data_IF_742304931116
#
_entry.id   IF_742304931116
#
_cell.length_a   1.000
_cell.length_b   1.000
_cell.length_c   1.000
_cell.angle_alpha   90.00
_cell.angle_beta   90.00
_cell.angle_gamma   90.00
#
_symmetry.space_group_name_H-M   'P 1'
#
loop_
_entity.id
_entity.type
_entity.pdbx_description
1 polymer ?
#
# COMPACT_ATOMS: atom_id res chain seq x y z
N UNK A 1 -40.49 -2.27 1.89
CA UNK A 1 -39.49 -3.28 2.76
C UNK A 1 -38.17 -2.69 3.30
N UNK A 2 -37.58 -1.95 4.45
CA UNK A 2 -36.32 -1.91 4.64
C UNK A 2 -35.50 -3.06 5.12
N UNK A 3 -34.59 -3.39 3.90
CA UNK A 3 -33.72 -4.39 3.92
C UNK A 3 -32.98 -3.99 5.36
N UNK A 4 -32.51 -5.00 6.46
CA UNK A 4 -31.91 -5.09 7.03
C UNK A 4 -29.83 -4.28 7.12
N UNK A 5 -29.33 -2.82 7.35
CA UNK A 5 -28.11 -2.94 6.55
C UNK A 5 -27.16 -4.36 7.23
N UNK A 6 -26.56 -4.34 6.03
CA UNK A 6 -25.33 -5.35 6.53
C UNK A 6 -24.49 -4.96 7.38
N UNK A 7 -23.38 -5.71 8.41
CA UNK A 7 -22.64 -5.90 8.75
C UNK A 7 -21.18 -5.73 8.26
N UNK A 8 -20.43 -4.92 8.17
CA UNK A 8 -18.78 -5.28 7.75
C UNK A 8 -18.14 -5.34 9.08
N UNK A 9 -17.22 -7.02 8.50
CA UNK A 9 -15.78 -6.68 9.73
C UNK A 9 -14.65 -6.19 8.81
N UNK A 10 -13.75 -6.02 9.18
CA UNK A 10 -12.70 -5.84 7.98
C UNK A 10 -10.91 -6.88 9.00
N UNK A 11 -11.00 -7.89 8.13
CA UNK A 11 -10.19 -9.05 8.86
C UNK A 11 -8.66 -8.89 8.23
N UNK A 12 -7.68 -8.43 8.92
CA UNK A 12 -5.78 -8.31 8.45
C UNK A 12 -5.41 -9.86 8.64
N UNK A 13 -5.64 -10.17 7.40
CA UNK A 13 -4.28 -11.51 7.03
C UNK A 13 -3.41 -11.20 7.32
N UNK A 14 -2.30 -11.61 7.51
CA UNK A 14 -0.68 -11.92 7.89
C UNK A 14 -0.17 -13.12 7.49
N UNK A 15 0.84 -13.20 6.11
CA UNK A 15 1.05 -14.85 5.93
C UNK A 15 2.36 -15.29 6.93
N UNK A 16 2.76 -16.42 7.26
CA UNK A 16 3.86 -16.61 7.86
C UNK A 16 5.33 -15.48 7.85
N UNK A 17 5.80 -15.47 8.49
CA UNK A 17 6.87 -14.46 8.35
C UNK A 17 7.96 -15.56 7.63
N UNK A 18 8.94 -15.18 6.93
CA UNK A 18 9.89 -15.83 6.19
C UNK A 18 9.64 -16.77 5.23
N UNK A 19 7.92 -16.77 5.14
CA UNK A 19 7.38 -17.34 3.80
C UNK A 19 7.23 -16.64 2.73
N UNK A 20 8.06 -16.90 1.40
CA UNK A 20 7.64 -16.17 0.07
C UNK A 20 6.23 -16.51 -0.30
N UNK A 21 5.52 -17.47 0.55
CA UNK A 21 3.79 -17.41 -0.10
C UNK A 21 2.82 -16.37 0.42
N UNK A 22 2.02 -16.03 0.16
CA UNK A 22 0.78 -14.98 0.27
C UNK A 22 1.67 -13.40 0.05
N UNK A 23 0.46 -12.85 0.61
CA UNK A 23 0.97 -11.27 0.53
C UNK A 23 -0.45 -10.86 2.49
N UNK A 24 -0.12 -9.74 2.68
CA UNK A 24 -0.81 -9.49 3.57
C UNK A 24 -2.08 -8.62 3.29
N UNK A 25 -3.31 -8.92 3.78
CA UNK A 25 -4.68 -8.43 3.23
C UNK A 25 -5.30 -8.07 4.05
N UNK A 26 -5.97 -7.09 3.10
CA UNK A 26 -7.52 -6.72 4.24
C UNK A 26 -9.05 -7.49 3.56
N UNK A 27 -9.42 -8.17 4.12
CA UNK A 27 -10.50 -8.98 3.93
C UNK A 27 -12.20 -7.87 4.44
N UNK A 28 -12.81 -7.63 3.63
CA UNK A 28 -14.22 -7.15 3.87
C UNK A 28 -14.71 -9.19 4.04
N UNK A 29 -15.45 -8.74 5.26
CA UNK A 29 -16.36 -9.88 5.60
C UNK A 29 -17.69 -9.24 6.11
N UNK A 30 -18.59 -9.76 5.02
CA UNK A 30 -19.90 -8.84 4.75
C UNK A 30 -21.08 -10.17 5.46
N UNK A 31 -21.61 -9.38 6.75
CA UNK A 31 -22.48 -10.48 7.80
C UNK A 31 -22.12 -11.68 7.52
N UNK A 32 -20.58 -11.62 8.30
CA UNK A 32 -20.14 -13.09 8.26
C UNK A 32 -19.18 -13.51 6.91
N UNK A 33 -19.32 -13.20 5.70
CA UNK A 33 -18.91 -14.02 4.30
C UNK A 33 -17.77 -13.33 4.19
N UNK A 34 -16.92 -13.92 3.50
CA UNK A 34 -15.57 -13.08 2.51
C UNK A 34 -16.23 -13.41 1.19
N UNK A 35 -16.69 -11.82 0.61
CA UNK A 35 -17.35 -11.78 -0.76
C UNK A 35 -16.19 -11.90 -1.41
N UNK A 36 -14.73 -11.60 -1.31
CA UNK A 36 -13.74 -11.77 -2.30
C UNK A 36 -13.53 -13.25 -2.65
N UNK A 37 -13.69 -13.76 -1.56
CA UNK A 37 -13.24 -15.20 -1.65
C UNK A 37 -14.45 -16.40 -2.46
N UNK A 38 -15.40 -15.46 -2.70
CA UNK A 38 -16.12 -15.49 -3.67
C UNK A 38 -16.42 -15.04 -5.06
N UNK A 39 -15.79 -13.85 -5.91
CA UNK A 39 -15.74 -13.54 -6.93
C UNK A 39 -14.24 -13.06 -7.60
N UNK A 40 -12.97 -13.89 -6.75
CA UNK A 40 -11.66 -13.46 -7.06
C UNK A 40 -10.79 -14.07 -6.73
N UNK A 41 -10.52 -15.37 -7.32
CA UNK A 41 -9.43 -16.21 -7.16
C UNK A 41 -7.96 -15.73 -8.13
N UNK A 42 -7.61 -14.84 -8.63
CA UNK A 42 -6.47 -14.48 -9.19
C UNK A 42 -5.50 -13.91 -8.46
N UNK A 43 -6.27 -13.58 -7.32
CA UNK A 43 -4.68 -12.91 -6.22
C UNK A 43 -5.01 -12.22 -5.22
N UNK A 44 -4.43 -12.25 -4.23
CA UNK A 44 -4.79 -11.07 -2.77
C UNK A 44 -5.95 -10.10 -2.92
N UNK A 45 -6.56 -9.70 -1.56
CA UNK A 45 -7.16 -8.63 -1.32
C UNK A 45 -6.14 -7.53 -1.10
N UNK A 46 -6.26 -6.55 -0.99
CA UNK A 46 -5.22 -5.08 -0.74
C UNK A 46 -4.87 -5.22 0.16
N UNK A 47 -3.81 -4.43 0.12
CA UNK A 47 -2.35 -4.72 1.44
C UNK A 47 -3.42 -3.40 2.92
N UNK A 48 -3.34 -3.58 3.81
CA UNK A 48 -4.19 -2.77 4.57
C UNK A 48 -3.63 -1.03 5.11
N UNK A 49 -2.32 -1.22 4.53
CA UNK A 49 -1.37 -0.43 4.86
C UNK A 49 -2.47 0.68 3.15
N UNK A 50 -2.90 0.52 1.64
CA UNK A 50 -3.42 1.15 1.01
C UNK A 50 -4.95 1.29 1.52
N UNK A 51 -5.70 0.21 2.00
CA UNK A 51 -7.04 0.41 2.28
C UNK A 51 -7.61 1.69 3.79
N UNK A 52 -6.77 1.10 4.70
CA UNK A 52 -6.72 2.13 6.37
C UNK A 52 -5.71 3.24 6.45
N UNK A 53 -4.77 3.17 5.55
CA UNK A 53 -3.32 3.89 5.71
C UNK A 53 -3.79 5.23 4.89
N UNK A 54 -3.07 6.55 5.02
CA UNK A 54 -3.16 7.63 5.03
C UNK A 54 -4.67 8.82 4.25
N UNK A 55 -4.56 7.89 2.85
CA UNK A 55 -5.64 8.54 2.01
C UNK A 55 -6.91 7.23 2.40
N UNK A 56 -6.91 6.37 3.88
CA UNK A 56 -8.18 5.90 3.88
C UNK A 56 -9.12 5.44 2.77
N UNK A 57 -8.89 5.11 1.69
CA UNK A 57 -10.24 4.59 0.61
C UNK A 57 -11.46 4.19 1.41
N UNK A 58 -11.74 3.05 2.36
CA UNK A 58 -12.53 3.09 2.89
C UNK A 58 -13.34 3.83 4.00
N UNK A 59 -13.11 5.09 4.41
CA UNK A 59 -13.26 5.55 4.83
C UNK A 59 -14.32 6.61 4.02
N UNK A 60 -15.48 6.46 3.86
CA UNK A 60 -17.00 6.88 2.98
C UNK A 60 -17.02 8.43 3.19
N UNK A 61 -17.04 8.81 2.16
CA UNK A 61 -17.59 10.43 2.63
C UNK A 61 -18.77 10.73 1.14
N UNK A 62 -19.47 12.11 1.60
CA UNK A 62 -20.31 11.57 0.56
C UNK A 62 -20.26 12.35 -1.03
N UNK A 63 -19.14 12.27 -1.35
CA UNK A 63 -18.66 12.17 -2.81
C UNK A 63 -18.04 10.82 -2.55
N UNK A 64 -18.44 10.07 -4.09
CA UNK A 64 -18.14 8.90 -4.49
C UNK A 64 -16.69 8.29 -4.82
N UNK A 65 -16.21 7.33 -4.26
CA UNK A 65 -15.19 7.20 -4.56
C UNK A 65 -15.09 5.63 -5.00
N UNK A 66 -14.22 5.24 -6.13
CA UNK A 66 -13.87 3.91 -6.81
C UNK A 66 -12.69 3.47 -5.46
N UNK A 67 -12.78 2.26 -5.10
CA UNK A 67 -11.74 1.77 -4.50
C UNK A 67 -11.85 0.06 -4.96
N UNK A 68 -10.30 0.35 -4.83
CA UNK A 68 -9.78 -1.28 -4.98
C UNK A 68 -9.92 -2.18 -4.10
N UNK A 69 -10.32 -3.19 -3.80
CA UNK A 69 -10.13 -4.49 -2.66
C UNK A 69 -9.36 -5.55 -3.31
N UNK A 70 -9.14 -5.93 -4.12
CA UNK A 70 -8.41 -7.07 -4.54
C UNK A 70 -7.14 -6.75 -5.91
N UNK A 71 -6.56 -6.96 -6.47
CA UNK A 71 -5.67 -7.10 -7.53
C UNK A 71 -5.24 -8.37 -7.84
N UNK A 72 -4.90 -8.97 -8.98
CA UNK A 72 -4.17 -10.36 -9.39
C UNK A 72 -3.07 -10.12 -9.12
N UNK A 73 -2.12 -11.18 -8.10
CA UNK A 73 -1.17 -11.87 -8.52
C UNK A 73 -0.03 -11.00 -9.22
N UNK A 74 -0.76 -11.21 -11.17
CA UNK A 74 0.57 -10.87 -12.20
C UNK A 74 0.43 -9.60 -12.29
N UNK A 75 -1.11 -8.96 -12.17
CA UNK A 75 -1.08 -7.40 -12.17
C UNK A 75 -2.46 -7.37 -12.79
N UNK A 76 -2.81 -6.00 -12.16
CA UNK A 76 -4.56 -5.67 -12.71
C UNK A 76 -4.48 -5.81 -14.08
N UNK A 77 -3.88 -5.59 -15.25
CA UNK A 77 -3.64 -5.55 -16.70
C UNK A 77 -3.68 -7.09 -17.30
N UNK A 78 -3.53 -7.99 -16.74
CA UNK A 78 -3.49 -9.66 -16.91
C UNK A 78 -4.72 -10.34 -16.07
N UNK A 79 -5.42 -10.09 -15.45
CA UNK A 79 -6.05 -10.83 -14.43
C UNK A 79 -6.66 -10.58 -13.79
N UNK A 80 -7.34 -8.63 -14.07
CA UNK A 80 -7.86 -8.20 -13.24
C UNK A 80 -7.69 -7.93 -11.98
N UNK A 81 -8.82 -7.11 -11.31
CA UNK A 81 -9.05 -6.27 -9.82
C UNK A 81 -10.43 -6.76 -9.39
N UNK A 82 -10.59 -6.35 -8.80
CA UNK A 82 -11.89 -5.95 -7.66
C UNK A 82 -12.13 -4.19 -7.04
N UNK A 83 -12.65 -3.72 -8.02
CA UNK A 83 -13.40 -2.70 -7.33
C UNK A 83 -14.37 -2.46 -7.34
N UNK A 84 -14.64 -1.36 -5.89
CA UNK A 84 -16.06 -1.17 -5.30
C UNK A 84 -16.35 0.64 -5.50
N UNK A 85 -17.51 0.98 -5.52
CA UNK A 85 -17.49 2.49 -4.96
C UNK A 85 -18.36 2.10 -4.17
N UNK A 86 -17.77 3.26 -3.43
CA UNK A 86 -18.46 3.64 -1.84
C UNK A 86 -18.45 4.82 -1.68
N UNK A 87 -19.62 5.43 -1.31
CA UNK A 87 -20.57 6.79 -0.70
C UNK A 87 -21.41 6.53 0.43
N UNK A 88 -21.17 7.77 1.39
CA UNK A 88 -21.99 8.00 2.80
C UNK A 88 -23.61 8.17 1.85
N UNK A 89 -24.99 7.63 2.28
CA UNK A 89 -26.27 8.27 1.69
C UNK A 89 -26.68 8.42 2.95
N UNK A 90 -26.69 9.45 3.77
CA UNK A 90 -27.26 10.08 5.05
C UNK A 90 -26.99 9.30 6.17
N UNK A 91 -27.56 7.98 6.75
CA UNK A 91 -27.58 7.02 7.70
C UNK A 91 -26.63 5.79 7.08
N UNK A 92 -26.51 5.69 6.14
CA UNK A 92 -26.04 4.56 5.29
C UNK A 92 -24.91 4.70 4.76
N UNK A 93 -23.41 4.02 4.66
CA UNK A 93 -22.67 3.44 3.24
C UNK A 93 -23.04 2.29 2.38
N UNK A 94 -22.83 3.20 1.64
CA UNK A 94 -23.18 1.93 0.22
C UNK A 94 -21.93 1.73 -0.67
N UNK A 95 -21.59 0.65 -0.64
CA UNK A 95 -21.15 -0.47 -1.67
C UNK A 95 -21.73 -0.66 -2.99
N UNK A 96 -21.43 -0.37 -4.20
CA UNK A 96 -21.88 -0.14 -5.62
C UNK A 96 -21.05 -0.20 -6.34
N UNK A 97 -21.14 -0.60 -7.80
CA UNK A 97 -20.92 -0.15 -8.78
C UNK A 97 -19.53 -1.29 -8.75
N UNK A 98 -19.90 -2.41 -8.64
CA UNK A 98 -18.92 -3.66 -8.65
C UNK A 98 -18.51 -4.03 -9.88
N UNK A 99 -16.43 -3.69 -9.65
CA UNK A 99 -15.83 -3.28 -11.70
C UNK A 99 -14.91 -4.96 -11.55
N UNK A 100 -14.69 -5.44 -12.28
CA UNK A 100 -12.96 -6.00 -12.73
C UNK A 100 -13.27 -5.92 -14.02
N UNK A 101 -11.85 -4.88 -14.01
CA UNK A 101 -11.48 -4.18 -15.89
C UNK A 101 -11.09 -5.55 -16.51
N UNK A 102 -10.92 -6.50 -16.36
CA UNK A 102 -10.56 -7.97 -17.20
C UNK A 102 -11.93 -8.78 -17.74
N UNK A 103 -12.91 -8.33 -16.88
CA UNK A 103 -14.62 -9.21 -16.48
C UNK A 103 -15.62 -8.67 -17.09
N UNK A 104 -16.82 -8.68 -17.62
CA UNK A 104 -18.16 -7.40 -17.75
C UNK A 104 -18.93 -7.07 -16.92
N UNK A 105 -19.03 -8.25 -15.91
CA UNK A 105 -19.69 -7.62 -14.42
C UNK A 105 -18.65 -8.52 -13.47
N UNK A 106 -19.37 -7.83 -12.31
CA UNK A 106 -19.02 -8.47 -11.00
C UNK A 106 -20.31 -9.42 -10.11
N UNK A 107 -20.69 -10.20 -10.13
CA UNK A 107 -22.04 -10.64 -10.05
C UNK A 107 -22.31 -10.45 -7.79
N UNK A 108 -22.09 -8.91 -7.61
CA UNK A 108 -22.25 -8.36 -6.37
C UNK A 108 -23.48 -7.75 -6.29
N UNK A 109 -23.83 -7.64 -5.12
CA UNK A 109 -25.35 -6.63 -4.88
C UNK A 109 -24.49 -5.55 -4.32
N UNK A 110 -25.56 -4.19 -4.57
CA UNK A 110 -25.46 -3.05 -3.74
C UNK A 110 -25.75 -3.51 -2.20
N UNK A 111 -24.39 -3.37 -1.74
CA UNK A 111 -24.37 -3.44 -0.32
C UNK A 111 -24.72 -2.15 0.95
N UNK A 112 -25.51 -2.32 1.84
CA UNK A 112 -25.76 -1.17 2.12
C UNK A 112 -25.65 -1.01 4.19
N UNK A 113 -24.90 -0.44 4.68
CA UNK A 113 -24.27 -0.55 6.01
C UNK A 113 -24.72 0.41 6.91
N UNK A 114 -24.78 0.90 7.69
CA UNK A 114 -25.39 1.61 9.41
C UNK A 114 -24.08 1.98 9.08
N UNK A 115 -23.93 3.97 9.22
CA UNK A 115 -22.96 4.92 9.05
C UNK A 115 -22.36 4.69 10.45
N UNK A 116 -22.38 4.14 11.44
CA UNK A 116 -21.78 3.87 12.82
C UNK A 116 -21.06 2.88 13.07
N UNK A 117 -21.97 1.71 12.75
CA UNK A 117 -21.38 0.88 12.73
C UNK A 117 -19.89 0.28 11.59
N UNK A 118 -20.29 0.89 10.29
CA UNK A 118 -19.18 1.02 9.48
C UNK A 118 -17.93 1.81 10.33
N UNK A 119 -18.43 3.15 10.28
CA UNK A 119 -16.91 3.94 10.80
C UNK A 119 -16.36 3.53 11.91
N UNK A 120 -17.44 2.76 13.03
CA UNK A 120 -16.76 1.97 14.04
C UNK A 120 -15.75 0.80 13.76
N UNK A 121 -15.99 0.28 12.51
CA UNK A 121 -15.56 -0.90 12.13
C UNK A 121 -14.18 -0.31 11.61
N UNK A 122 -14.23 0.82 10.90
CA UNK A 122 -13.06 0.99 9.56
C UNK A 122 -11.89 1.94 10.90
N UNK A 123 -12.68 2.40 11.92
CA UNK A 123 -11.58 3.09 12.67
C UNK A 123 -11.03 1.65 13.77
N UNK A 124 -11.59 1.25 14.39
CA UNK A 124 -11.07 -0.20 14.74
C UNK A 124 -10.12 -0.97 14.17
N UNK A 125 -10.50 -0.98 12.47
CA UNK A 125 -9.63 -1.74 11.61
C UNK A 125 -8.02 -0.72 11.94
N UNK A 126 -8.20 0.73 11.77
CA UNK A 126 -7.24 1.35 11.39
C UNK A 126 -6.58 1.70 12.46
N UNK A 127 -6.54 1.80 13.67
CA UNK A 127 -6.30 1.66 14.78
C UNK A 127 -5.62 0.33 15.83
N UNK A 128 -6.38 -0.74 14.96
CA UNK A 128 -5.34 -2.18 15.35
C UNK A 128 -4.21 -2.48 14.27
N UNK A 129 -3.03 -2.40 15.18
CA UNK A 129 -1.72 -2.54 14.85
C UNK A 129 -1.07 -4.05 15.44
N UNK A 130 -1.84 -4.73 16.31
CA UNK A 130 -1.28 -5.73 16.93
C UNK A 130 -0.95 -6.72 15.62
N UNK A 131 -1.23 -6.78 14.44
CA UNK A 131 -0.68 -7.75 13.34
C UNK A 131 0.77 -7.43 12.82
N UNK A 132 1.08 -5.87 13.15
CA UNK A 132 2.09 -5.53 12.35
C UNK A 132 3.61 -6.38 13.00
N UNK A 133 4.34 -6.89 12.38
CA UNK A 133 5.70 -7.09 12.87
C UNK A 133 6.69 -5.90 12.93
N UNK A 134 8.07 -5.97 13.90
CA UNK A 134 8.56 -4.71 13.91
C UNK A 134 9.31 -4.13 12.67
N UNK A 135 9.26 -4.71 11.82
CA UNK A 135 9.64 -4.00 10.63
C UNK A 135 8.82 -3.08 9.87
N UNK A 136 7.33 -4.22 9.77
CA UNK A 136 6.47 -3.36 9.26
C UNK A 136 6.13 -1.56 10.32
N UNK A 137 5.95 -2.10 11.41
CA UNK A 137 6.33 -0.80 12.44
C UNK A 137 7.28 0.05 12.04
N UNK A 138 8.46 0.08 11.86
CA UNK A 138 9.37 0.76 11.54
C UNK A 138 9.04 1.45 10.46
N UNK A 139 8.60 0.46 9.05
CA UNK A 139 8.21 0.68 7.66
C UNK A 139 7.71 1.97 8.10
N UNK A 140 6.63 1.67 8.37
CA UNK A 140 4.89 2.96 8.40
C UNK A 140 5.41 4.05 9.92
N UNK A 141 5.99 4.17 10.69
CA UNK A 141 6.48 5.60 11.46
C UNK A 141 7.77 6.18 10.85
N UNK A 142 8.52 5.82 9.77
CA UNK A 142 9.35 5.88 8.98
C UNK A 142 8.69 6.53 7.85
N UNK A 143 8.14 6.10 7.16
CA UNK A 143 6.81 6.96 6.04
C UNK A 143 6.55 8.08 6.77
N UNK A 144 5.52 8.12 7.41
CA UNK A 144 5.08 9.18 8.28
C UNK A 144 5.89 10.45 8.33
N UNK A 145 7.42 10.01 9.12
CA UNK A 145 8.31 11.07 9.46
C UNK A 145 8.91 11.59 8.35
N UNK A 146 9.10 10.82 7.08
CA UNK A 146 9.81 11.39 6.05
C UNK A 146 8.85 12.04 5.36
N UNK A 147 7.52 11.75 5.17
CA UNK A 147 6.29 12.61 4.50
C UNK A 147 6.51 13.84 4.96
N UNK A 148 6.04 14.03 6.52
CA UNK A 148 5.99 15.39 7.22
C UNK A 148 7.79 16.19 6.99
N UNK A 149 8.34 15.79 6.59
CA UNK A 149 10.13 16.62 6.38
C UNK A 149 10.18 16.63 4.97
N UNK A 150 9.39 17.48 4.28
CA UNK A 150 9.96 18.00 2.52
C UNK A 150 11.03 18.23 2.31
N UNK A 151 11.57 19.11 3.15
CA UNK A 151 12.81 19.76 3.12
C UNK A 151 14.12 19.30 2.31
N UNK A 152 14.19 18.04 2.91
CA UNK A 152 15.36 16.59 2.53
C UNK A 152 14.91 16.36 1.02
N UNK A 153 13.88 15.91 1.08
CA UNK A 153 13.47 15.52 -0.52
C UNK A 153 13.75 16.82 -1.76
N UNK A 154 13.34 18.18 -1.47
CA UNK A 154 13.90 19.01 -2.05
C UNK A 154 15.05 19.51 -2.09
N UNK A 155 15.92 18.75 -1.19
CA UNK A 155 17.56 19.41 -1.11
C UNK A 155 18.30 18.10 -2.00
N UNK A 156 17.60 17.64 -1.94
CA UNK A 156 18.31 15.88 -2.99
C UNK A 156 17.42 15.79 -4.17
N UNK A 157 16.76 16.66 -4.88
CA UNK A 157 15.81 16.62 -5.91
C UNK A 157 15.31 15.11 -6.07
N UNK A 158 14.62 14.57 -4.65
CA UNK A 158 13.78 13.33 -5.12
C UNK A 158 12.36 13.49 -4.61
N UNK A 159 12.09 12.51 -4.73
CA UNK A 159 10.49 12.34 -4.10
C UNK A 159 10.44 10.49 -3.68
N UNK A 160 9.87 10.67 -2.38
CA UNK A 160 9.04 9.60 -1.40
C UNK A 160 8.81 9.03 -1.80
N UNK A 161 9.06 7.61 -2.79
CA UNK A 161 8.50 6.68 -3.27
C UNK A 161 7.03 6.07 -2.56
N UNK A 162 7.90 4.96 -1.24
CA UNK A 162 7.03 4.12 -0.12
C UNK A 162 8.47 3.99 0.87
N UNK A 163 7.90 3.09 1.88
CA UNK A 163 8.98 2.13 2.86
C UNK A 163 8.19 1.15 3.12
N UNK A 164 8.73 0.11 2.29
CA UNK A 164 7.99 -1.28 2.62
C UNK A 164 8.84 -2.16 3.82
N UNK A 165 7.93 -2.86 4.17
CA UNK A 165 8.42 -4.29 4.80
C UNK A 165 7.88 -5.49 4.17
N UNK A 166 8.47 -6.57 4.34
CA UNK A 166 8.27 -7.81 3.56
C UNK A 166 8.21 -8.79 4.50
N UNK A 167 6.51 -9.45 4.46
CA UNK A 167 6.39 -10.96 5.63
C UNK A 167 7.90 -12.06 5.23
N UNK A 168 8.63 -11.65 3.93
CA UNK A 168 9.56 -12.75 3.76
C UNK A 168 11.30 -12.38 3.89
N UNK A 169 10.97 -11.21 4.78
CA UNK A 169 12.29 -10.49 4.76
C UNK A 169 11.88 -9.88 5.95
N UNK A 170 11.42 -10.14 7.43
CA UNK A 170 11.02 -9.76 8.64
C UNK A 170 11.93 -9.09 9.38
N UNK A 171 13.20 -8.81 8.82
CA UNK A 171 14.43 -8.03 9.96
C UNK A 171 14.78 -6.90 8.99
N UNK A 172 14.12 -6.70 7.83
CA UNK A 172 14.69 -5.51 7.08
C UNK A 172 13.18 -4.32 6.88
N UNK A 173 13.65 -3.42 5.95
CA UNK A 173 12.63 -2.64 5.36
C UNK A 173 13.05 -2.19 4.07
N UNK A 174 12.64 -1.43 2.94
CA UNK A 174 13.46 -1.25 1.94
C UNK A 174 12.43 0.17 1.77
N UNK A 175 13.11 1.25 1.46
CA UNK A 175 12.56 2.52 1.15
C UNK A 175 13.07 2.86 -0.22
N UNK A 176 12.36 3.70 -0.89
CA UNK A 176 11.99 3.91 -2.31
C UNK A 176 12.16 5.26 -2.70
N UNK A 177 13.28 6.01 -3.27
CA UNK A 177 13.19 6.93 -3.82
C UNK A 177 13.11 7.28 -5.43
N UNK A 178 12.32 8.22 -5.94
CA UNK A 178 12.38 8.98 -7.34
C UNK A 178 13.34 9.93 -7.69
N UNK A 179 14.30 9.91 -8.73
CA UNK A 179 15.11 11.08 -8.92
C UNK A 179 14.98 11.41 -10.22
N UNK A 180 14.61 12.89 -11.05
CA UNK A 180 13.91 13.91 -9.81
C UNK A 180 13.03 14.07 -8.77
N UNK A 181 11.79 13.27 -9.44
CA UNK A 181 10.55 12.52 -8.65
C UNK A 181 9.65 11.91 -10.05
N UNK A 182 8.43 11.58 -9.86
CA UNK A 182 7.67 10.86 -10.41
C UNK A 182 6.78 11.74 -11.24
N UNK A 183 7.29 12.98 -11.31
CA UNK A 183 6.43 14.17 -12.65
C UNK A 183 7.31 13.67 -13.58
N UNK A 184 8.54 13.26 -13.82
CA UNK A 184 9.47 13.14 -14.71
C UNK A 184 9.03 11.79 -15.78
N UNK A 185 7.89 11.10 -14.88
CA UNK A 185 7.72 9.92 -15.22
C UNK A 185 6.58 10.33 -15.90
N UNK A 186 5.51 10.90 -15.54
CA UNK A 186 4.33 11.50 -16.70
C UNK A 186 5.34 12.58 -17.68
N UNK A 187 5.69 13.11 -17.90
CA UNK A 187 6.21 13.83 -18.52
C UNK A 187 7.49 13.38 -19.48
N UNK A 188 7.58 12.20 -19.67
CA UNK A 188 8.58 11.28 -20.35
C UNK A 188 9.83 11.82 -20.47
N UNK A 189 10.71 12.42 -19.29
CA UNK A 189 11.57 12.55 -18.98
C UNK A 189 12.16 11.95 -18.63
N UNK A 190 13.92 11.95 -18.46
CA UNK A 190 14.91 10.76 -17.42
C UNK A 190 14.36 11.02 -16.13
N UNK A 191 14.03 9.52 -16.01
CA UNK A 191 13.62 9.06 -14.01
C UNK A 191 14.59 8.02 -13.65
N UNK A 192 15.33 7.29 -12.68
CA UNK A 192 15.30 6.61 -11.95
C UNK A 192 14.67 6.70 -10.52
N UNK A 193 15.07 5.23 -10.29
CA UNK A 193 13.82 4.48 -8.48
C UNK A 193 15.43 4.03 -8.40
N UNK A 194 15.54 4.39 -7.15
CA UNK A 194 16.39 4.18 -5.84
C UNK A 194 15.92 3.17 -4.66
N UNK A 195 16.76 2.23 -4.48
CA UNK A 195 16.02 1.86 -3.03
C UNK A 195 17.42 1.44 -2.19
N UNK A 196 17.16 1.80 -0.71
CA UNK A 196 17.65 1.77 0.49
C UNK A 196 17.13 -0.08 0.83
N UNK A 197 17.90 -0.47 1.36
CA UNK A 197 17.57 -2.06 2.40
C UNK A 197 18.18 -1.80 3.59
N UNK A 198 17.35 -1.51 4.60
CA UNK A 198 17.83 -1.27 5.99
C UNK A 198 17.63 -1.90 7.11
N UNK A 199 18.35 -2.60 7.76
CA UNK A 199 18.32 -3.53 8.83
C UNK A 199 17.65 -3.01 9.71
N UNK A 200 16.66 -4.18 10.70
CA UNK A 200 15.67 -3.46 11.77
C UNK A 200 16.25 -4.80 12.68
N UNK A 201 16.08 -4.11 13.85
CA UNK A 201 16.64 -4.81 15.21
C UNK A 201 15.30 -4.76 15.90
N UNK A 202 15.48 -5.61 17.06
CA UNK A 202 14.74 -5.93 17.90
C UNK A 202 14.25 -4.81 19.45
N UNK A 203 14.95 -4.04 18.93
CA UNK A 203 14.83 -2.59 19.57
C UNK A 203 13.42 -1.90 19.27
N UNK A 204 12.64 -0.79 20.58
CA UNK A 204 11.79 -0.45 19.91
C UNK A 204 11.82 0.52 18.63
N UNK A 205 10.43 -0.12 17.93
CA UNK A 205 10.09 0.91 16.69
C UNK A 205 10.36 1.76 16.20
N UNK A 206 10.00 2.92 17.09
CA UNK A 206 9.57 3.84 17.24
C UNK A 206 11.15 4.83 17.40
N UNK A 207 12.14 4.24 18.36
CA UNK A 207 12.88 4.84 18.31
C UNK A 207 13.90 4.38 16.80
N UNK A 208 14.10 3.47 16.30
CA UNK A 208 14.23 2.87 15.21
C UNK A 208 14.24 3.48 14.25
N UNK A 209 12.92 3.88 13.82
CA UNK A 209 12.46 5.01 13.29
C UNK A 209 13.11 6.25 12.93
N UNK A 210 12.88 6.65 13.95
CA UNK A 210 13.73 7.98 14.39
C UNK A 210 15.50 8.13 13.92
N UNK A 211 16.29 6.98 14.12
CA UNK A 211 17.13 6.77 14.11
C UNK A 211 17.87 6.87 12.76
N UNK A 212 16.86 6.35 11.88
CA UNK A 212 16.77 6.19 10.10
C UNK A 212 16.61 7.11 9.56
N UNK A 213 15.28 7.59 10.34
CA UNK A 213 14.99 9.31 9.60
C UNK A 213 16.07 10.06 9.98
N UNK A 214 16.92 10.18 11.12
CA UNK A 214 17.93 10.94 11.07
C UNK A 214 19.10 11.16 10.32
N UNK A 215 19.28 9.69 9.87
CA UNK A 215 20.38 9.18 9.02
C UNK A 215 19.86 9.44 7.67
N UNK A 216 18.93 9.13 7.28
CA UNK A 216 18.38 9.69 5.94
C UNK A 216 18.15 10.80 5.43
N UNK A 217 18.53 11.95 6.22
CA UNK A 217 17.63 13.80 6.27
C UNK A 217 19.72 13.51 6.07
N UNK A 218 20.46 13.60 6.65
CA UNK A 218 21.51 13.91 7.36
C UNK A 218 22.39 14.25 5.25
N UNK A 219 22.52 13.08 4.51
CA UNK A 219 23.42 12.91 3.52
C UNK A 219 22.52 12.87 2.75
N UNK A 220 23.53 13.11 0.98
CA UNK A 220 22.81 12.44 0.05
C UNK A 220 22.11 10.99 -0.38
N UNK A 221 20.74 10.31 -0.05
CA UNK A 221 20.54 8.78 -0.19
C UNK A 221 20.59 8.56 -1.12
N UNK A 222 20.94 8.95 -2.66
CA UNK A 222 21.15 8.50 -3.84
C UNK A 222 22.50 7.47 -3.71
N UNK A 223 23.69 8.69 -2.90
CA UNK A 223 24.65 7.55 -3.22
C UNK A 223 25.04 6.53 -2.08
N UNK A 224 24.51 6.22 -1.29
CA UNK A 224 24.12 4.71 -0.94
C UNK A 224 23.17 3.64 -1.21
N UNK A 225 22.18 3.99 -2.05
CA UNK A 225 21.12 3.98 -2.51
C UNK A 225 21.51 2.87 -3.88
N UNK A 226 21.03 1.83 -3.98
CA UNK A 226 20.67 1.32 -5.20
C UNK A 226 19.76 1.54 -6.84
N UNK A 227 20.59 1.51 -7.83
CA UNK A 227 19.21 1.67 -8.62
C UNK A 227 18.65 0.21 -8.88
N UNK A 228 17.20 0.62 -9.31
CA UNK A 228 16.21 -0.74 -9.54
C UNK A 228 15.77 -0.18 -10.19
N UNK A 229 14.90 0.92 -10.53
CA UNK A 229 13.74 1.26 -11.66
C UNK A 229 14.31 2.44 -12.89
N UNK A 230 13.70 2.54 -13.93
CA UNK A 230 13.98 3.26 -14.80
C UNK A 230 14.50 2.38 -16.47
N UNK A 231 15.65 3.55 -16.86
CA UNK A 231 16.18 2.71 -18.34
C UNK A 231 17.72 2.89 -17.94
N UNK A 232 18.70 2.28 -18.67
CA UNK A 232 19.92 2.20 -18.77
C UNK A 232 20.16 3.24 -19.41
N UNK A 233 19.44 4.16 -20.47
CA UNK A 233 19.79 5.06 -21.10
C UNK A 233 18.94 6.69 -20.16
N UNK A 234 18.28 6.49 -19.33
CA UNK A 234 18.06 7.66 -18.08
C UNK A 234 19.26 7.69 -17.17
N UNK A 235 20.01 6.65 -16.65
CA UNK A 235 20.64 6.33 -16.05
C UNK A 235 22.24 7.21 -16.80
N UNK A 236 22.47 7.04 -17.86
CA UNK A 236 23.51 7.36 -18.85
C UNK A 236 23.13 9.18 -18.90
N UNK A 237 22.22 9.20 -19.39
CA UNK A 237 21.74 10.86 -18.82
C UNK A 237 22.04 11.84 -17.69
N UNK A 238 21.26 10.71 -16.14
CA UNK A 238 21.17 11.43 -15.41
C UNK A 238 22.62 11.06 -14.26
N UNK A 239 23.49 10.63 -15.04
CA UNK A 239 25.11 10.06 -14.94
C UNK A 239 25.10 9.21 -13.41
N UNK A 240 24.35 8.57 -13.36
CA UNK A 240 24.65 7.05 -12.50
C UNK A 240 24.74 5.96 -12.98
N UNK A 241 25.39 5.07 -12.61
CA UNK A 241 25.67 3.75 -12.93
C UNK A 241 24.29 2.58 -13.17
N UNK A 242 23.87 1.78 -14.63
CA UNK A 242 22.79 1.01 -14.36
C UNK A 242 23.45 0.18 -14.10
N UNK A 243 22.75 -0.86 -12.70
CA UNK A 243 23.03 -2.08 -12.35
C UNK A 243 23.03 -3.61 -13.25
N UNK A 244 24.33 -3.95 -13.47
CA UNK A 244 24.50 -5.18 -13.94
C UNK A 244 23.39 -6.12 -13.85
N UNK A 245 22.86 -7.52 -14.62
CA UNK A 245 21.98 -8.19 -14.59
C UNK A 245 21.88 -8.99 -12.88
N UNK A 246 20.84 -8.98 -12.29
CA UNK A 246 21.05 -9.17 -11.11
C UNK A 246 21.06 -10.92 -11.05
N UNK A 247 21.93 -11.60 -10.82
CA UNK A 247 21.93 -12.80 -10.44
C UNK A 247 20.87 -13.18 -9.64
N UNK A 248 19.65 -13.90 -10.24
CA UNK A 248 18.76 -14.14 -9.14
C UNK A 248 19.48 -14.87 -8.23
N UNK A 249 19.63 -15.22 -7.07
CA UNK A 249 19.55 -16.05 -6.00
C UNK A 249 18.35 -16.62 -5.90
#
# INVERSE_FOLDING_TARGET
MTTEPHLLSLRIVVPPLGSRHGAVECRPIINGRDILADVFDEGPADDPRYLLGQHAPLHATDTPREVRLAEAECTEGCCGAVYVTIRREGQHVVWSGWRNPDEDDVDLPELRFDVNQYDAEVRRASTDRSWEWPARTVARLLEERLRERVGWLTTWECELGAVSAWHWEPDQISVFLFHPGRSAIREDRPWLQFRMTLPVSGDDPGDQAERLEACLTAEDPREVAEVCGGSKEFADQLGYPWPGPRRRA
#
